data_IF_924574400199
#
_entry.id   IF_924574400199
#
_cell.length_a   1.000
_cell.length_b   1.000
_cell.length_c   1.000
_cell.angle_alpha   90.00
_cell.angle_beta   90.00
_cell.angle_gamma   90.00
#
_symmetry.space_group_name_H-M   'P 1'
#
loop_
_entity.id
_entity.type
_entity.pdbx_description
1 polymer ?
#
# COMPACT_ATOMS: atom_id res chain seq x y z
N UNK A 1 -11.89 5.30 -3.46
CA UNK A 1 -11.87 4.01 -4.31
C UNK A 1 -13.40 3.90 -4.38
N UNK A 2 -13.48 2.71 -5.96
CA UNK A 2 -14.69 2.54 -6.20
C UNK A 2 -15.04 0.98 -5.18
N UNK A 3 -16.26 0.60 -5.63
CA UNK A 3 -16.41 -0.85 -4.69
C UNK A 3 -15.92 -1.81 -4.87
N UNK A 4 -15.21 -2.23 -6.13
CA UNK A 4 -14.26 -3.71 -6.17
C UNK A 4 -12.53 -3.38 -5.48
N UNK A 5 -12.34 -1.92 -5.71
CA UNK A 5 -10.96 -1.89 -4.80
C UNK A 5 -11.11 -2.01 -3.61
N UNK A 6 -12.14 -1.30 -2.75
CA UNK A 6 -13.12 -1.57 -1.72
C UNK A 6 -12.87 -3.30 -1.27
N UNK A 7 -13.27 -4.05 -1.92
CA UNK A 7 -13.56 -5.47 -1.69
C UNK A 7 -12.35 -5.94 -1.52
N UNK A 8 -10.90 -5.30 -2.79
CA UNK A 8 -9.60 -5.93 -2.55
C UNK A 8 -9.02 -5.81 -1.44
N UNK A 9 -8.87 -4.32 -1.11
CA UNK A 9 -8.21 -3.93 0.41
C UNK A 9 -9.15 -4.88 1.36
N UNK A 10 -10.01 -4.91 1.55
CA UNK A 10 -10.90 -5.90 2.76
C UNK A 10 -9.86 -6.98 2.76
N UNK A 11 -9.98 -7.96 1.41
CA UNK A 11 -9.43 -9.05 1.42
C UNK A 11 -8.06 -9.37 1.46
N UNK A 12 -7.02 -7.78 1.31
CA UNK A 12 -5.99 -8.13 1.23
C UNK A 12 -5.61 -7.80 2.94
N UNK A 13 -6.17 -6.69 3.53
CA UNK A 13 -6.65 -7.00 5.22
C UNK A 13 -6.78 -8.05 5.90
N UNK A 14 -8.04 -8.83 5.29
CA UNK A 14 -8.50 -10.01 5.75
C UNK A 14 -6.83 -11.02 5.89
N UNK A 15 -6.41 -11.32 4.56
CA UNK A 15 -5.08 -12.38 4.39
C UNK A 15 -4.41 -12.51 5.53
N UNK A 16 -3.90 -10.53 5.60
CA UNK A 16 -2.67 -10.17 5.95
C UNK A 16 -3.42 -10.63 7.78
N UNK A 17 -4.19 -10.34 7.92
CA UNK A 17 -4.68 -10.84 9.67
C UNK A 17 -4.68 -12.17 9.79
N UNK A 18 -4.81 -12.70 9.05
CA UNK A 18 -4.57 -14.29 9.23
C UNK A 18 -3.79 -14.53 9.31
N UNK A 19 -2.46 -13.91 8.83
CA UNK A 19 -1.17 -14.31 8.67
C UNK A 19 -0.15 -13.25 9.64
N UNK A 20 -0.28 -12.42 9.98
CA UNK A 20 0.68 -11.64 10.97
C UNK A 20 -0.63 -11.65 12.03
N UNK A 21 -0.63 -12.50 13.02
CA UNK A 21 -2.13 -11.97 14.13
C UNK A 21 -1.42 -10.99 15.16
N UNK A 22 -0.08 -10.66 14.83
CA UNK A 22 0.36 -9.57 16.19
C UNK A 22 -0.19 -8.46 16.17
N UNK A 23 -0.26 -8.38 14.34
CA UNK A 23 -0.46 -6.79 14.09
C UNK A 23 -2.20 -6.63 14.15
N UNK A 24 -2.54 -5.49 14.70
CA UNK A 24 -4.16 -5.28 14.49
C UNK A 24 -4.06 -4.26 13.59
N UNK A 25 -5.06 -5.03 12.54
CA UNK A 25 -5.32 -4.43 10.77
C UNK A 25 -6.69 -4.06 10.59
N UNK A 26 -6.54 -2.85 10.12
CA UNK A 26 -7.27 -2.02 9.42
C UNK A 26 -7.45 -2.06 8.23
N UNK A 27 -8.31 -0.91 7.01
CA UNK A 27 -8.22 -0.53 6.00
C UNK A 27 -8.88 0.90 6.25
N UNK A 28 -8.53 1.63 5.57
CA UNK A 28 -8.30 3.07 5.25
C UNK A 28 -8.20 3.96 6.86
N UNK A 29 -6.87 4.00 7.43
CA UNK A 29 -6.20 4.58 8.40
C UNK A 29 -5.92 5.58 7.84
N UNK A 30 -6.32 6.62 8.45
CA UNK A 30 -5.72 8.47 8.53
C UNK A 30 -4.15 8.45 8.83
N UNK A 31 -3.17 9.01 8.57
CA UNK A 31 -1.77 9.54 9.18
C UNK A 31 -2.28 11.44 8.82
N UNK A 32 -2.81 11.95 9.30
CA UNK A 32 -2.72 13.52 9.46
C UNK A 32 -3.62 13.88 8.14
N UNK A 33 -4.72 13.33 8.08
CA UNK A 33 -6.19 13.21 7.10
C UNK A 33 -5.87 12.14 5.82
N UNK A 34 -4.01 12.15 5.49
CA UNK A 34 -4.01 11.16 4.35
C UNK A 34 -3.99 9.45 4.93
N UNK A 35 -4.97 8.66 3.60
CA UNK A 35 -5.54 7.80 4.02
C UNK A 35 -4.96 7.00 3.46
N UNK A 36 -4.47 5.42 4.09
CA UNK A 36 -3.90 4.39 3.80
C UNK A 36 -4.55 3.24 3.70
N UNK A 37 -4.65 2.76 2.36
CA UNK A 37 -5.82 1.57 2.13
C UNK A 37 -5.57 0.49 3.01
N UNK A 38 -4.48 0.14 3.67
CA UNK A 38 -4.69 -1.00 4.52
C UNK A 38 -3.43 -0.78 5.13
N UNK A 39 -3.11 -0.63 6.74
CA UNK A 39 -2.51 -0.66 7.85
C UNK A 39 -2.74 -1.83 8.67
N UNK A 40 -1.38 -2.23 9.16
CA UNK A 40 -1.24 -3.11 10.38
C UNK A 40 -0.24 -2.55 11.61
N UNK A 41 -0.14 -2.61 12.81
CA UNK A 41 0.47 -2.30 13.63
C UNK A 41 1.14 -2.91 15.09
N UNK A 42 1.86 -3.04 14.90
CA UNK A 42 2.42 -3.98 16.20
C UNK A 42 3.50 -3.49 16.98
N UNK A 43 3.54 -2.81 18.08
CA UNK A 43 4.39 -2.55 19.13
C UNK A 43 5.71 -2.13 18.46
N UNK A 44 5.11 -0.80 18.12
CA UNK A 44 6.01 0.40 17.44
C UNK A 44 6.22 0.04 16.11
N UNK A 45 6.19 -1.14 15.57
CA UNK A 45 6.22 -1.31 13.97
C UNK A 45 5.05 -1.09 13.40
N UNK A 46 5.09 -0.53 12.42
CA UNK A 46 3.71 -0.09 11.14
C UNK A 46 3.86 -0.57 9.46
N UNK A 47 3.10 -1.18 9.33
CA UNK A 47 2.75 -1.70 7.98
C UNK A 47 1.38 -1.04 7.11
N UNK A 48 2.46 -0.42 6.48
CA UNK A 48 1.44 0.72 5.59
C UNK A 48 1.08 0.14 3.84
N UNK A 49 0.25 -0.18 3.49
CA UNK A 49 -0.05 -0.74 2.34
C UNK A 49 -0.65 0.45 1.88
N UNK A 50 -0.31 0.67 0.81
CA UNK A 50 -0.73 1.34 -0.76
C UNK A 50 -1.44 0.74 -1.73
N UNK A 51 -2.32 0.70 -2.46
CA UNK A 51 -3.27 -0.13 -3.67
C UNK A 51 -3.58 0.82 -4.42
N UNK A 52 -2.33 1.45 -5.39
CA UNK A 52 -2.52 1.90 -6.39
C UNK A 52 -3.29 1.24 -7.61
N UNK A 53 -4.28 1.11 -7.60
CA UNK A 53 -5.54 0.72 -8.40
C UNK A 53 -5.55 1.50 -10.00
N UNK A 54 -5.50 3.01 -9.88
CA UNK A 54 -5.95 4.25 -11.11
C UNK A 54 -5.52 5.94 -10.63
N UNK A 55 -4.16 5.77 -9.70
CA UNK A 55 -4.29 7.40 -9.38
C UNK A 55 -3.68 7.66 -10.59
N UNK A 56 -3.76 8.61 -11.23
CA UNK A 56 -3.30 9.53 -12.11
C UNK A 56 -1.87 10.12 -11.55
N UNK A 57 -1.50 10.41 -10.07
CA UNK A 57 -0.19 10.24 -9.66
C UNK A 57 -0.22 9.49 -8.51
N UNK A 58 0.60 8.01 -8.48
CA UNK A 58 0.62 7.26 -7.28
C UNK A 58 1.68 7.66 -6.30
N UNK A 59 3.01 8.71 -6.58
CA UNK A 59 3.73 9.17 -5.80
C UNK A 59 3.30 10.17 -4.56
N UNK A 60 2.14 10.93 -5.01
CA UNK A 60 1.93 11.75 -4.05
C UNK A 60 1.47 11.19 -2.78
N UNK A 61 0.26 10.31 -2.81
CA UNK A 61 -0.14 9.92 -1.27
C UNK A 61 0.85 9.38 -0.52
N UNK A 62 2.10 8.58 -1.21
CA UNK A 62 3.49 7.83 -0.37
C UNK A 62 4.10 9.35 -0.15
N UNK A 63 4.32 10.07 -0.67
CA UNK A 63 5.00 11.52 -0.40
C UNK A 63 4.39 11.87 1.07
N UNK A 64 3.48 12.04 0.93
CA UNK A 64 2.64 12.88 1.83
C UNK A 64 2.81 11.73 3.06
N UNK A 65 2.88 10.91 3.43
CA UNK A 65 3.11 9.98 4.11
C UNK A 65 4.04 9.82 4.76
N UNK A 66 5.41 9.93 4.01
CA UNK A 66 6.44 9.66 4.30
C UNK A 66 6.81 11.30 5.27
N UNK A 67 6.01 12.51 5.11
CA UNK A 67 6.36 13.74 4.91
C UNK A 67 6.05 13.88 6.59
N UNK A 68 4.91 13.06 6.35
CA UNK A 68 3.88 13.35 7.67
C UNK A 68 4.54 12.68 8.99
N UNK A 69 4.88 11.13 8.54
CA UNK A 69 5.67 10.53 9.51
C UNK A 69 6.88 11.29 10.15
N UNK A 70 7.65 11.68 8.66
CA UNK A 70 9.30 12.43 9.31
C UNK A 70 9.05 13.29 10.42
N UNK A 71 7.73 13.90 10.33
CA UNK A 71 7.49 15.11 10.90
C UNK A 71 7.06 14.85 12.14
N UNK A 72 6.89 13.46 12.68
CA UNK A 72 6.08 12.84 14.09
C UNK A 72 5.25 13.05 13.80
N UNK A 73 4.28 13.33 12.61
CA UNK A 73 2.63 14.12 12.72
C UNK A 73 2.18 12.90 12.85
N UNK A 74 1.11 12.54 13.72
CA UNK A 74 0.09 11.35 13.78
C UNK A 74 -1.59 12.20 14.07
N UNK A 75 -2.09 11.12 13.73
CA UNK A 75 -3.56 11.76 14.54
C UNK A 75 -3.76 11.36 15.67
N UNK A 76 -4.62 12.31 16.40
CA UNK A 76 -5.04 12.45 17.99
C UNK A 76 -5.14 11.26 18.48
N UNK A 77 -5.43 10.22 17.98
CA UNK A 77 -5.80 8.18 18.24
C UNK A 77 -4.85 8.03 18.85
N UNK A 78 -3.82 8.66 18.15
CA UNK A 78 -2.35 7.03 17.85
C UNK A 78 -1.40 7.74 19.01
N UNK A 79 -0.89 7.42 20.10
CA UNK A 79 -0.24 7.66 21.31
C UNK A 79 1.31 7.44 21.36
N UNK A 80 1.76 6.60 20.31
CA UNK A 80 3.47 6.42 19.73
C UNK A 80 3.37 6.78 18.71
N UNK A 81 4.65 7.36 18.56
CA UNK A 81 5.57 7.57 17.13
C UNK A 81 6.21 5.99 16.81
N UNK A 82 5.82 5.38 15.91
CA UNK A 82 6.20 4.30 14.87
C UNK A 82 7.92 4.53 15.02
N UNK A 83 8.47 3.12 16.00
CA UNK A 83 9.71 3.05 15.66
C UNK A 83 10.63 2.76 14.26
N UNK A 84 9.60 2.28 13.23
CA UNK A 84 10.11 1.13 12.21
C UNK A 84 8.71 1.87 11.50
N UNK A 85 8.65 2.09 10.19
CA UNK A 85 7.61 1.85 9.13
C UNK A 85 8.09 1.41 7.85
N UNK A 86 7.10 0.32 7.75
CA UNK A 86 7.22 -0.57 6.28
C UNK A 86 6.50 0.07 5.29
N UNK A 87 6.63 0.74 4.19
CA UNK A 87 5.80 0.47 3.20
C UNK A 87 5.84 0.16 1.91
N UNK A 88 4.56 -0.67 1.77
CA UNK A 88 4.34 -1.56 0.34
C UNK A 88 3.58 -1.00 -0.45
N UNK A 89 3.82 -0.69 -1.85
CA UNK A 89 3.47 -0.12 -2.59
C UNK A 89 2.61 -0.54 -3.55
N UNK A 90 1.39 -1.33 -3.68
CA UNK A 90 0.91 -2.23 -4.54
C UNK A 90 0.59 -1.88 -5.93
N UNK A 91 0.96 -2.03 -6.96
CA UNK A 91 0.87 -1.47 -8.35
C UNK A 91 -0.17 -2.62 -8.83
N UNK A 92 -1.39 -2.15 -9.89
CA UNK A 92 -2.39 -2.58 -10.38
C UNK A 92 -1.49 -2.75 -12.09
N UNK A 93 -1.08 -3.54 -13.22
CA UNK A 93 -1.43 -3.59 -14.36
C UNK A 93 -1.71 -2.56 -15.31
N UNK A 94 -2.82 -1.77 -14.84
CA UNK A 94 -3.02 0.04 -14.93
C UNK A 94 -1.66 0.38 -15.50
N UNK A 95 -1.04 0.30 -14.30
CA UNK A 95 0.82 1.20 -14.47
C UNK A 95 1.72 0.22 -16.20
N UNK A 96 1.22 -0.67 -16.50
CA UNK A 96 2.22 -1.76 -17.26
C UNK A 96 2.23 -0.81 -18.74
N UNK A 97 3.44 -0.97 -19.56
CA UNK A 97 3.16 0.05 -20.92
C UNK A 97 2.57 -1.59 -21.72
N UNK A 98 2.25 -1.75 -23.19
CA UNK A 98 1.93 -2.32 -23.58
C UNK A 98 3.53 -2.86 -24.47
N UNK A 99 3.86 -1.93 -24.24
CA UNK A 99 5.46 -2.04 -24.81
C UNK A 99 6.49 -3.01 -24.41
N UNK A 100 5.93 -3.25 -23.08
CA UNK A 100 6.48 -4.03 -21.83
C UNK A 100 7.39 -2.37 -21.15
N UNK A 101 7.54 -3.16 -19.45
CA UNK A 101 7.95 -2.25 -18.62
C UNK A 101 6.76 -1.55 -17.97
N UNK A 102 7.08 -0.77 -17.05
CA UNK A 102 6.10 0.46 -16.30
C UNK A 102 5.98 1.89 -16.70
N UNK A 103 5.04 2.36 -16.11
CA UNK A 103 4.64 3.33 -16.79
C UNK A 103 5.19 5.07 -16.31
N UNK A 104 6.00 5.87 -16.40
CA UNK A 104 6.51 6.69 -15.60
C UNK A 104 6.18 7.27 -14.58
N UNK A 105 4.41 7.05 -14.28
CA UNK A 105 4.08 7.53 -12.97
C UNK A 105 4.57 6.47 -11.53
N UNK A 106 4.30 5.17 -12.58
CA UNK A 106 5.09 3.40 -11.43
C UNK A 106 6.72 4.30 -11.15
N UNK A 107 7.48 4.43 -12.81
CA UNK A 107 8.56 4.77 -11.89
C UNK A 107 9.44 5.74 -10.92
N UNK A 108 8.25 7.14 -11.19
CA UNK A 108 8.06 8.35 -9.99
C UNK A 108 7.82 8.05 -9.22
N UNK A 109 7.13 6.98 -8.37
CA UNK A 109 5.96 6.67 -7.75
C UNK A 109 7.55 5.28 -6.53
N UNK A 110 7.78 4.64 -7.58
CA UNK A 110 9.11 4.40 -6.72
C UNK A 110 10.38 4.69 -6.45
N UNK A 111 10.83 5.63 -7.02
CA UNK A 111 11.84 6.58 -7.13
C UNK A 111 11.41 7.33 -5.93
N UNK A 112 10.16 8.08 -5.28
CA UNK A 112 10.19 8.68 -4.54
C UNK A 112 10.43 7.65 -2.98
N UNK A 113 9.17 6.10 -2.77
CA UNK A 113 9.89 5.50 -2.05
C UNK A 113 11.03 4.95 -1.53
N UNK A 114 11.87 4.38 -2.90
CA UNK A 114 12.96 4.28 -2.57
C UNK A 114 14.14 5.89 -1.94
N UNK A 115 13.75 6.74 -2.44
CA UNK A 115 14.71 8.13 -1.93
C UNK A 115 14.25 8.38 -0.40
N UNK A 116 12.94 8.15 -0.41
CA UNK A 116 12.22 8.43 1.13
C UNK A 116 12.70 7.27 2.11
N UNK A 117 13.44 6.10 1.65
CA UNK A 117 13.22 4.91 2.47
C UNK A 117 15.35 4.85 2.52
N UNK A 118 15.90 5.21 1.89
CA UNK A 118 17.18 5.43 1.43
C UNK A 118 17.52 6.53 2.47
N UNK A 119 16.73 7.55 2.63
CA UNK A 119 17.22 8.81 3.30
C UNK A 119 16.61 8.95 4.76
N UNK A 120 16.30 8.26 5.19
CA UNK A 120 15.54 7.96 6.73
C UNK A 120 15.63 6.36 7.15
N UNK A 121 16.32 6.25 8.14
CA UNK A 121 16.60 4.56 8.55
C UNK A 121 15.30 4.24 9.30
N UNK A 122 14.81 4.24 9.55
CA UNK A 122 13.21 4.15 10.06
C UNK A 122 11.79 3.63 8.91
N UNK A 123 12.39 3.93 7.62
CA UNK A 123 11.59 3.66 6.67
C UNK A 123 12.24 2.60 5.71
N UNK A 124 11.20 1.14 5.06
CA UNK A 124 11.55 0.62 4.62
C UNK A 124 10.45 0.41 3.49
N UNK A 125 10.79 0.97 1.78
CA UNK A 125 9.94 0.91 1.02
C UNK A 125 10.25 -0.42 0.02
N UNK A 126 8.80 -1.11 -0.02
CA UNK A 126 8.69 -2.09 -1.20
C UNK A 126 7.78 -2.32 -2.43
N UNK A 127 8.08 -1.78 -3.02
CA UNK A 127 6.90 -1.73 -4.54
C UNK A 127 6.82 -3.21 -4.83
N UNK A 128 5.67 -3.42 -4.89
CA UNK A 128 4.55 -4.89 -5.27
C UNK A 128 3.91 -4.83 -6.46
N UNK A 129 3.68 -5.72 -7.69
CA UNK A 129 3.05 -6.07 -8.38
C UNK A 129 1.96 -6.80 -8.14
N UNK A 130 0.75 -6.21 -8.62
CA UNK A 130 -0.56 -6.73 -8.22
C UNK A 130 -1.47 -7.14 -9.84
N UNK A 131 -0.64 -8.31 -9.99
CA UNK A 131 -1.33 -9.12 -11.45
C UNK A 131 -2.70 -9.11 -11.54
N UNK A 132 -3.12 -7.86 -11.66
CA UNK A 132 -4.56 -7.84 -12.30
C UNK A 132 -4.90 -6.60 -13.19
N UNK A 133 -5.49 -6.71 -14.18
CA UNK A 133 -6.14 -4.91 -14.95
C UNK A 133 -7.46 -5.09 -14.42
N UNK A 134 -7.16 -3.70 -13.55
CA UNK A 134 -8.54 -2.91 -13.05
C UNK A 134 -9.72 -2.90 -14.09
N UNK A 135 -11.22 -3.53 -13.94
CA UNK A 135 -12.14 -3.75 -14.84
C UNK A 135 -12.41 -2.19 -14.95
N UNK A 136 -12.49 -1.35 -16.29
CA UNK A 136 -13.18 0.05 -16.67
C UNK A 136 -14.20 -0.19 -16.06
N UNK A 137 -14.27 1.55 -15.28
CA UNK A 137 -16.03 1.58 -14.91
C UNK A 137 -17.36 0.80 -14.99
N UNK A 138 -17.42 0.10 -14.12
CA UNK A 138 -18.71 -0.52 -14.22
C UNK A 138 -18.79 -1.98 -15.15
N UNK A 139 -16.99 -2.49 -15.69
CA UNK A 139 -16.64 -3.74 -16.12
C UNK A 139 -16.94 -4.92 -14.99
N UNK A 140 -16.60 -5.96 -15.69
CA UNK A 140 -17.05 -7.14 -14.83
C UNK A 140 -15.33 -7.75 -13.91
N UNK A 141 -15.98 -8.11 -13.20
CA UNK A 141 -14.75 -8.49 -12.56
C UNK A 141 -13.86 -9.49 -12.42
N UNK A 142 -12.76 -9.47 -12.46
CA UNK A 142 -11.87 -10.66 -13.19
C UNK A 142 -11.65 -11.86 -11.71
N UNK A 143 -12.32 -13.04 -12.30
CA UNK A 143 -12.84 -14.45 -11.67
C UNK A 143 -11.65 -14.61 -10.64
N UNK A 144 -10.55 -14.30 -10.82
CA UNK A 144 -9.41 -14.80 -10.01
C UNK A 144 -9.11 -13.41 -8.86
N UNK A 145 -9.44 -12.29 -8.70
CA UNK A 145 -9.01 -11.49 -8.14
C UNK A 145 -9.00 -11.80 -6.75
N UNK A 146 -9.76 -12.45 -6.19
CA UNK A 146 -8.89 -13.21 -4.79
C UNK A 146 -8.03 -14.01 -4.52
N UNK A 147 -7.60 -14.52 -5.54
CA UNK A 147 -6.34 -15.44 -5.61
C UNK A 147 -5.11 -14.63 -5.49
N UNK A 148 -5.34 -13.47 -6.16
CA UNK A 148 -4.39 -12.30 -6.65
C UNK A 148 -3.98 -11.48 -5.52
N UNK A 149 -5.22 -11.07 -4.76
CA UNK A 149 -5.14 -10.45 -3.48
C UNK A 149 -4.47 -11.11 -2.67
N UNK A 150 -4.71 -12.92 -2.53
CA UNK A 150 -4.19 -14.00 -1.50
C UNK A 150 -2.53 -14.11 -1.95
N UNK A 151 -2.33 -14.28 -2.67
CA UNK A 151 -0.73 -13.63 -3.15
C UNK A 151 -0.46 -12.52 -2.95
N UNK A 152 -0.78 -11.76 -3.40
CA UNK A 152 -0.05 -10.17 -2.84
C UNK A 152 0.07 -10.05 -1.31
N UNK A 153 -1.02 -10.50 -1.00
CA UNK A 153 -0.26 -10.58 0.72
C UNK A 153 0.00 -12.07 1.50
N UNK A 154 0.14 -12.71 0.51
CA UNK A 154 1.81 -13.41 0.90
C UNK A 154 2.93 -13.08 0.70
N UNK A 155 3.01 -12.32 -0.37
CA UNK A 155 4.03 -11.41 -1.15
C UNK A 155 4.69 -10.50 0.18
N UNK A 156 3.46 -9.72 1.07
CA UNK A 156 3.63 -9.02 1.99
C UNK A 156 4.63 -9.27 3.04
N UNK A 157 3.49 -10.55 3.57
CA UNK A 157 4.10 -11.07 5.09
C UNK A 157 5.25 -11.78 4.44
N UNK A 158 5.81 -12.33 3.50
CA UNK A 158 7.31 -13.03 3.50
C UNK A 158 7.67 -11.90 3.20
N UNK A 159 7.82 -10.16 3.55
CA UNK A 159 8.96 -9.55 3.14
C UNK A 159 8.69 -8.78 4.67
N UNK A 160 8.17 -8.70 5.58
CA UNK A 160 7.88 -8.53 6.89
C UNK A 160 8.63 -9.09 7.90
#
# INVERSE_FOLDING_TARGET
MGAFATDVQNRLRDTLAERCVDHEWETERRITGTPVDVAGRHSGEWVLVELEWWRTDPADNTAKLFRHLAEGALDTDDTADPEHVTVFQVFTDYYELASGGISAKRENAEFVGRVASDALDRFIYTPIEFELDPPKRGGERPNDWRTVADATARTITARL
#
